data_IF_274096656009
#
_entry.id   IF_274096656009
#
_cell.length_a   1.000
_cell.length_b   1.000
_cell.length_c   1.000
_cell.angle_alpha   90.00
_cell.angle_beta   90.00
_cell.angle_gamma   90.00
#
_symmetry.space_group_name_H-M   'P 1'
#
loop_
_entity.id
_entity.type
_entity.pdbx_description
1 polymer ?
#
# COMPACT_ATOMS: atom_id res chain seq x y z
N UNK A 1 -25.20 7.26 18.48
CA UNK A 1 -24.06 6.81 18.07
C UNK A 1 -23.28 8.02 17.38
N UNK A 2 -21.52 7.54 17.61
CA UNK A 2 -21.17 9.12 17.11
C UNK A 2 -21.18 8.96 15.50
N UNK A 3 -21.45 10.05 14.76
CA UNK A 3 -21.90 10.41 13.57
C UNK A 3 -20.48 10.87 12.64
N UNK A 4 -20.12 10.68 11.78
CA UNK A 4 -19.31 10.80 10.91
C UNK A 4 -19.55 11.66 9.29
N UNK A 5 -18.72 12.18 8.98
CA UNK A 5 -18.58 13.00 7.61
C UNK A 5 -18.10 12.70 6.65
N UNK A 6 -16.64 11.93 7.39
CA UNK A 6 -16.07 11.18 6.33
C UNK A 6 -15.37 9.66 6.90
N UNK A 7 -15.15 9.16 5.58
CA UNK A 7 -14.45 7.62 5.97
C UNK A 7 -13.00 7.79 5.07
N UNK A 8 -12.42 7.45 5.19
CA UNK A 8 -10.60 7.46 5.13
C UNK A 8 -10.66 5.82 4.76
N UNK A 9 -9.68 5.38 3.67
CA UNK A 9 -9.61 4.32 3.72
C UNK A 9 -8.36 3.93 3.32
N UNK A 10 -7.43 2.84 3.89
CA UNK A 10 -6.24 2.53 3.27
C UNK A 10 -7.17 1.35 1.91
N UNK A 11 -6.01 1.52 0.92
CA UNK A 11 -6.01 0.84 -0.06
C UNK A 11 -5.76 -0.11 -0.73
N UNK A 12 -4.68 -0.79 -0.56
CA UNK A 12 -4.12 -2.26 -0.75
C UNK A 12 -4.61 -3.37 0.62
N UNK A 13 -4.91 -4.36 -0.15
CA UNK A 13 -5.53 -5.25 1.49
C UNK A 13 -6.87 -4.48 1.94
N UNK A 14 -7.59 -3.96 2.00
CA UNK A 14 -8.44 -3.12 2.21
C UNK A 14 -9.64 -2.70 1.15
N UNK A 15 -9.57 -2.06 -0.15
CA UNK A 15 -10.23 -1.58 -0.87
C UNK A 15 -9.99 -2.30 -1.85
N UNK A 16 -8.62 -2.33 -2.02
CA UNK A 16 -8.30 -3.68 -3.30
C UNK A 16 -7.41 -4.67 -2.66
N UNK A 17 -7.29 -6.26 -3.46
CA UNK A 17 -6.60 -7.03 -2.50
C UNK A 17 -5.30 -7.67 -3.33
N UNK A 18 -4.41 -7.81 -2.86
CA UNK A 18 -3.34 -8.89 -3.29
C UNK A 18 -3.64 -9.90 -3.55
N UNK A 19 -3.74 -10.70 -4.90
CA UNK A 19 -3.27 -11.94 -4.78
C UNK A 19 -2.29 -12.73 -5.24
N UNK A 20 -1.37 -13.20 -5.02
CA UNK A 20 0.25 -13.24 -4.75
C UNK A 20 0.49 -14.61 -5.52
N UNK A 21 -1.11 -15.36 -6.00
CA UNK A 21 -1.00 -16.41 -6.87
C UNK A 21 -0.56 -16.23 -8.42
N UNK A 22 -1.05 -14.92 -8.69
CA UNK A 22 -0.97 -13.90 -9.59
C UNK A 22 0.47 -13.90 -10.43
N UNK A 23 1.44 -13.84 -9.20
CA UNK A 23 2.73 -13.28 -9.67
C UNK A 23 3.34 -14.96 -10.00
N UNK A 24 4.52 -14.72 -10.99
CA UNK A 24 5.13 -15.75 -11.25
C UNK A 24 5.79 -16.42 -10.25
N UNK A 25 5.81 -17.77 -10.32
CA UNK A 25 6.63 -18.76 -9.71
C UNK A 25 7.94 -19.36 -10.03
N UNK A 26 8.83 -18.98 -9.14
CA UNK A 26 10.48 -19.14 -9.49
C UNK A 26 10.67 -20.15 -8.37
N UNK A 27 11.82 -21.19 -9.04
CA UNK A 27 11.79 -22.16 -7.82
C UNK A 27 13.69 -22.00 -8.18
N UNK A 28 14.55 -22.03 -7.08
CA UNK A 28 15.93 -21.58 -6.57
C UNK A 28 16.12 -22.45 -5.38
N UNK A 29 17.51 -23.10 -5.55
CA UNK A 29 18.09 -23.96 -4.42
C UNK A 29 16.79 -24.78 -3.44
N UNK A 30 15.82 -25.34 -4.41
CA UNK A 30 14.99 -26.20 -3.39
C UNK A 30 13.48 -25.10 -2.94
N UNK A 31 13.72 -23.88 -3.03
CA UNK A 31 12.63 -22.71 -2.30
C UNK A 31 11.82 -22.25 -3.94
N UNK A 32 10.31 -22.91 -3.26
CA UNK A 32 9.83 -22.09 -4.33
C UNK A 32 9.24 -21.01 -3.88
N UNK A 33 8.99 -19.65 -4.68
CA UNK A 33 8.50 -18.14 -4.10
C UNK A 33 8.02 -17.78 -5.56
N UNK A 34 7.25 -16.88 -4.73
CA UNK A 34 6.27 -16.24 -6.13
C UNK A 34 6.69 -14.64 -5.88
N UNK A 35 7.19 -14.33 -7.54
CA UNK A 35 8.20 -12.66 -6.85
C UNK A 35 8.13 -12.10 -9.02
N UNK A 36 8.43 -10.83 -8.84
CA UNK A 36 8.46 -10.26 -10.06
C UNK A 36 9.88 -10.17 -10.35
N UNK A 37 10.68 -11.18 -9.82
CA UNK A 37 12.32 -11.15 -10.16
C UNK A 37 12.41 -11.57 -11.78
N UNK A 38 12.06 -12.51 -12.21
CA UNK A 38 11.84 -12.46 -13.52
C UNK A 38 12.44 -11.62 -14.47
N UNK A 39 11.09 -10.27 -14.16
CA UNK A 39 10.86 -9.60 -15.64
C UNK A 39 11.76 -8.39 -14.76
N UNK A 40 11.98 -8.27 -13.76
CA UNK A 40 13.14 -7.25 -13.16
C UNK A 40 14.39 -7.84 -13.71
N UNK A 41 14.43 -8.75 -13.56
CA UNK A 41 16.24 -9.51 -14.24
C UNK A 41 16.13 -9.10 -15.77
N UNK A 42 14.95 -9.70 -16.25
CA UNK A 42 15.11 -9.16 -17.89
C UNK A 42 15.70 -7.56 -18.46
N UNK A 43 15.27 -6.68 -17.41
CA UNK A 43 15.44 -5.42 -18.05
C UNK A 43 17.36 -4.99 -17.36
N UNK A 44 17.40 -5.67 -15.89
CA UNK A 44 18.64 -5.64 -15.03
C UNK A 44 19.72 -6.48 -16.40
N UNK A 45 19.58 -7.69 -17.09
CA UNK A 45 20.30 -8.34 -17.75
C UNK A 45 21.15 -7.35 -18.97
N UNK A 46 20.02 -6.62 -19.65
CA UNK A 46 19.89 -5.92 -20.67
C UNK A 46 20.82 -4.41 -20.02
N UNK A 47 20.97 -4.16 -18.94
CA UNK A 47 22.01 -3.34 -18.74
C UNK A 47 23.52 -3.59 -18.18
N UNK A 48 23.13 -5.36 -18.09
CA UNK A 48 24.36 -5.81 -17.29
C UNK A 48 24.78 -7.21 -17.52
N UNK A 49 24.77 -7.20 -18.77
CA UNK A 49 25.31 -8.64 -19.33
C UNK A 49 25.92 -9.39 -18.82
N UNK A 50 26.02 -10.82 -18.27
CA UNK A 50 27.18 -11.30 -17.96
C UNK A 50 26.70 -11.93 -16.27
N UNK A 51 25.86 -11.14 -15.88
CA UNK A 51 25.71 -11.42 -14.55
C UNK A 51 24.78 -12.80 -14.57
N UNK A 52 24.64 -13.14 -13.51
CA UNK A 52 23.68 -14.62 -13.53
C UNK A 52 21.96 -14.27 -12.87
N UNK A 53 21.33 -15.10 -13.11
CA UNK A 53 19.79 -14.66 -12.14
C UNK A 53 20.16 -15.38 -10.90
N UNK A 54 21.00 -16.40 -10.41
CA UNK A 54 20.89 -16.50 -9.00
C UNK A 54 21.45 -15.06 -8.24
N UNK A 55 22.55 -14.61 -8.80
CA UNK A 55 23.72 -13.41 -8.63
C UNK A 55 22.58 -12.75 -8.37
N UNK A 56 22.25 -11.82 -8.98
CA UNK A 56 20.78 -10.94 -9.60
C UNK A 56 20.05 -11.40 -8.28
N UNK A 57 19.25 -12.11 -8.23
CA UNK A 57 18.25 -12.39 -7.35
C UNK A 57 18.54 -12.32 -5.64
N UNK A 58 19.94 -12.80 -5.15
CA UNK A 58 20.40 -12.71 -3.72
C UNK A 58 20.06 -11.20 -3.88
N UNK A 59 21.02 -10.32 -4.42
CA UNK A 59 21.10 -8.86 -4.17
C UNK A 59 19.23 -8.23 -3.94
N UNK A 60 18.68 -8.85 -5.08
CA UNK A 60 17.37 -8.44 -5.36
C UNK A 60 16.62 -8.92 -3.61
N UNK A 61 16.67 -9.74 -2.88
CA UNK A 61 16.11 -9.95 -2.20
C UNK A 61 16.79 -9.29 -0.78
N UNK A 62 18.02 -8.82 -0.87
CA UNK A 62 18.84 -7.92 0.42
C UNK A 62 18.41 -7.04 -0.05
N UNK A 63 18.80 -6.26 -1.12
CA UNK A 63 18.31 -5.10 -1.06
C UNK A 63 16.55 -4.91 -0.50
N UNK A 64 15.27 -5.53 -0.52
CA UNK A 64 14.29 -5.82 0.11
C UNK A 64 14.36 -5.11 1.32
N UNK A 65 14.76 -6.23 2.31
CA UNK A 65 14.92 -6.66 2.96
C UNK A 65 15.55 -5.11 4.02
N UNK A 66 16.81 -5.20 3.21
CA UNK A 66 17.28 -3.30 3.84
C UNK A 66 16.65 -2.40 3.24
N UNK A 67 16.01 -2.01 2.54
CA UNK A 67 14.99 -1.29 2.33
C UNK A 67 13.66 -0.94 3.14
N UNK A 68 13.10 -2.09 3.33
CA UNK A 68 12.26 -2.48 4.48
C UNK A 68 12.78 -2.08 6.14
N UNK A 69 13.48 -2.61 6.25
CA UNK A 69 14.25 -2.09 7.35
C UNK A 69 14.50 -0.10 7.48
N UNK A 70 15.37 0.22 6.59
CA UNK A 70 15.48 1.63 6.13
C UNK A 70 13.69 2.31 6.35
N UNK A 71 12.75 2.20 5.96
CA UNK A 71 11.28 2.46 5.87
C UNK A 71 10.79 2.42 7.10
N UNK A 72 10.79 1.38 8.16
CA UNK A 72 10.65 1.40 9.21
C UNK A 72 11.32 1.74 10.31
N UNK A 73 12.64 2.26 10.69
CA UNK A 73 13.15 3.00 11.34
C UNK A 73 12.65 3.96 11.93
N UNK A 74 12.10 5.47 10.75
CA UNK A 74 11.37 5.92 10.63
C UNK A 74 10.35 6.62 10.44
N UNK A 75 9.60 5.29 9.66
CA UNK A 75 8.38 5.18 9.20
C UNK A 75 8.90 6.83 7.73
N UNK A 76 9.59 6.37 7.52
CA UNK A 76 9.74 7.47 6.42
C UNK A 76 9.33 6.66 4.99
N UNK A 77 9.07 7.45 4.11
CA UNK A 77 8.59 6.37 2.62
C UNK A 77 9.34 6.61 1.30
N UNK A 78 10.33 5.97 1.38
CA UNK A 78 11.75 6.18 0.04
C UNK A 78 10.62 5.61 -0.86
N UNK A 79 11.19 6.18 -2.70
CA UNK A 79 10.76 5.58 -3.96
C UNK A 79 11.35 4.48 -4.48
N UNK A 80 10.70 3.71 -4.41
CA UNK A 80 10.43 2.06 -4.97
C UNK A 80 11.93 1.92 -5.78
N UNK A 81 12.45 2.96 -6.60
CA UNK A 81 13.62 3.48 -7.33
C UNK A 81 14.90 3.06 -6.57
N UNK A 82 14.70 4.18 -5.48
CA UNK A 82 16.18 3.51 -4.88
C UNK A 82 16.39 2.42 -4.23
N UNK A 83 15.27 1.28 -3.79
CA UNK A 83 15.46 -0.07 -3.59
C UNK A 83 16.47 0.21 -4.70
N UNK A 84 16.28 -0.01 -6.05
CA UNK A 84 16.92 -0.65 -7.16
C UNK A 84 18.04 0.38 -7.15
N UNK A 85 18.83 1.38 -6.91
CA UNK A 85 19.33 1.96 -7.14
C UNK A 85 20.53 1.39 -5.87
N UNK A 86 19.86 1.22 -4.70
CA UNK A 86 20.68 0.35 -3.79
C UNK A 86 21.13 -0.85 -3.82
N UNK A 87 20.49 -1.58 -4.70
CA UNK A 87 20.67 -3.11 -5.23
C UNK A 87 21.65 -2.92 -5.90
N UNK A 88 21.69 -1.98 -6.84
CA UNK A 88 23.30 -1.87 -8.00
C UNK A 88 24.29 -1.51 -7.44
N UNK A 89 24.31 -0.63 -6.64
CA UNK A 89 25.44 0.32 -5.58
C UNK A 89 25.74 -1.22 -4.58
N UNK A 90 24.92 -2.02 -3.70
CA UNK A 90 25.25 -3.46 -3.45
C UNK A 90 26.27 -4.56 -4.20
N UNK A 91 25.54 -4.22 -5.51
CA UNK A 91 26.26 -5.69 -6.43
C UNK A 91 27.64 -4.47 -6.76
N UNK A 92 28.47 -3.74 -6.38
CA UNK A 92 29.54 -2.96 -7.26
C UNK A 92 29.38 -1.97 -8.17
N UNK A 93 27.92 -1.95 -8.47
CA UNK A 93 28.39 -1.24 -10.06
C UNK A 93 28.09 0.13 -9.84
N UNK A 94 28.62 0.68 -10.96
CA UNK A 94 28.94 2.08 -10.75
C UNK A 94 27.61 2.74 -10.82
N UNK A 95 27.87 4.58 -9.68
CA UNK A 95 26.64 5.28 -9.55
C UNK A 95 26.28 5.99 -11.01
N UNK A 96 25.97 6.09 -11.95
CA UNK A 96 26.25 5.98 -13.49
C UNK A 96 24.58 6.73 -13.77
N UNK A 97 24.73 7.39 -15.06
CA UNK A 97 23.37 7.68 -15.53
C UNK A 97 22.85 5.96 -16.38
N UNK A 98 24.04 4.58 -16.20
CA UNK A 98 23.06 4.22 -16.63
C UNK A 98 22.43 2.89 -15.94
N UNK A 99 22.62 3.12 -14.35
CA UNK A 99 22.33 2.82 -13.23
C UNK A 99 21.15 3.30 -13.03
N UNK A 100 20.61 5.01 -13.11
CA UNK A 100 19.98 5.47 -12.62
C UNK A 100 18.62 5.22 -13.96
N UNK A 101 19.22 4.80 -15.15
CA UNK A 101 18.31 4.35 -16.22
C UNK A 101 17.54 2.94 -16.28
N UNK A 102 18.46 1.98 -15.39
CA UNK A 102 18.20 0.67 -15.28
C UNK A 102 16.95 0.65 -14.31
N UNK A 103 17.68 1.77 -13.39
CA UNK A 103 16.88 1.47 -12.05
C UNK A 103 14.86 2.07 -12.31
N UNK A 104 15.06 2.77 -13.20
CA UNK A 104 13.89 3.41 -13.63
C UNK A 104 13.05 2.36 -14.61
N UNK A 105 13.78 1.66 -15.22
CA UNK A 105 13.32 0.77 -16.09
C UNK A 105 12.46 -0.80 -15.09
N UNK A 106 13.44 -1.05 -14.23
CA UNK A 106 13.51 -2.27 -13.13
C UNK A 106 12.21 -1.41 -12.30
N UNK A 107 11.88 -0.60 -11.85
CA UNK A 107 10.86 -0.34 -11.08
C UNK A 107 9.52 -0.55 -12.11
N UNK A 108 9.30 0.05 -13.25
CA UNK A 108 8.17 0.12 -13.95
C UNK A 108 8.08 -1.92 -13.80
N UNK A 109 9.30 -2.35 -14.36
CA UNK A 109 9.46 -4.00 -14.99
C UNK A 109 8.41 -4.36 -13.25
N UNK A 110 9.33 -4.22 -12.25
CA UNK A 110 8.58 -4.92 -10.78
C UNK A 110 6.92 -4.22 -10.46
N UNK A 111 6.75 -2.98 -10.72
CA UNK A 111 5.18 -2.77 -10.59
C UNK A 111 4.08 -2.94 -11.46
N UNK A 112 4.38 -3.31 -12.99
CA UNK A 112 3.59 -3.92 -13.67
C UNK A 112 3.63 -5.32 -13.04
N UNK A 113 4.73 -6.37 -12.36
CA UNK A 113 4.45 -7.44 -11.91
C UNK A 113 3.12 -7.45 -10.84
N UNK A 114 3.45 -6.23 -9.80
CA UNK A 114 2.72 -6.27 -8.70
C UNK A 114 1.38 -5.84 -9.34
N UNK A 115 1.03 -5.36 -10.46
CA UNK A 115 -0.15 -4.52 -10.67
C UNK A 115 -0.71 -5.60 -11.13
N UNK A 116 -0.57 -6.67 -11.42
CA UNK A 116 -0.96 -8.10 -12.20
C UNK A 116 -1.72 -9.03 -10.94
N UNK A 117 -1.07 -8.56 -10.07
CA UNK A 117 -1.30 -9.44 -8.28
C UNK A 117 -2.77 -8.65 -7.39
N UNK A 118 -2.99 -7.52 -8.71
CA UNK A 118 -4.14 -6.65 -7.92
C UNK A 118 -4.95 -7.27 -8.36
N UNK A 119 -6.47 -7.05 -7.51
CA UNK A 119 -7.35 -7.77 -7.44
C UNK A 119 -8.68 -6.38 -6.80
N UNK A 120 -9.90 -6.18 -7.45
CA UNK A 120 -10.76 -5.55 -6.51
C UNK A 120 -12.12 -6.06 -6.90
N UNK A 121 -12.27 -6.60 -5.76
CA UNK A 121 -13.58 -7.50 -5.38
C UNK A 121 -14.86 -6.92 -6.02
N UNK A 122 -16.07 -7.32 -6.54
CA UNK A 122 -17.24 -6.56 -6.90
C UNK A 122 -17.98 -6.42 -5.76
N UNK A 123 -17.93 -7.69 -4.53
CA UNK A 123 -18.72 -6.89 -3.17
C UNK A 123 -17.88 -5.53 -2.58
N UNK A 124 -16.54 -5.26 -2.50
CA UNK A 124 -15.95 -4.24 -2.31
C UNK A 124 -16.97 -2.90 -3.37
N UNK A 125 -16.47 -2.87 -4.18
CA UNK A 125 -17.33 -2.01 -5.42
C UNK A 125 -18.59 -1.31 -4.36
N UNK A 126 -19.70 -2.18 -4.37
CA UNK A 126 -20.76 -2.28 -3.75
C UNK A 126 -21.01 -1.67 -2.35
N UNK A 127 -19.91 -1.88 -1.71
CA UNK A 127 -19.93 -1.60 -0.20
C UNK A 127 -19.60 -0.13 -0.26
N UNK A 128 -18.78 0.40 -1.44
CA UNK A 128 -18.41 1.69 -1.87
C UNK A 128 -19.06 2.75 -1.97
N UNK A 129 -20.25 1.55 -3.32
CA UNK A 129 -21.33 2.98 -3.36
C UNK A 129 -22.13 2.79 -2.52
N UNK A 130 -22.70 1.74 -1.44
CA UNK A 130 -23.62 1.82 -0.33
C UNK A 130 -23.09 3.44 0.92
N UNK A 131 -21.51 3.09 1.33
CA UNK A 131 -21.09 4.14 1.69
C UNK A 131 -21.54 5.67 1.23
N UNK A 132 -21.13 5.83 -0.71
CA UNK A 132 -21.43 6.96 -0.77
C UNK A 132 -22.83 6.87 -1.04
N UNK A 133 -24.35 6.34 -1.13
CA UNK A 133 -25.25 6.57 -1.03
C UNK A 133 -25.74 6.31 0.56
N UNK A 134 -24.90 6.72 1.49
CA UNK A 134 -25.35 6.47 2.97
C UNK A 134 -25.05 8.59 3.17
N UNK A 135 -24.44 9.30 1.91
CA UNK A 135 -24.00 10.55 2.34
C UNK A 135 -22.44 10.82 2.65
N UNK A 136 -21.80 9.72 3.04
CA UNK A 136 -20.55 9.73 3.13
C UNK A 136 -19.31 10.07 2.63
N UNK A 137 -18.76 11.72 2.73
CA UNK A 137 -17.24 11.90 1.94
C UNK A 137 -16.06 10.54 1.71
N UNK A 138 -15.54 10.44 1.16
CA UNK A 138 -14.84 9.25 1.19
C UNK A 138 -13.12 9.61 0.46
N UNK A 139 -11.89 9.42 0.73
CA UNK A 139 -10.72 9.31 0.77
C UNK A 139 -9.91 8.10 1.02
N UNK A 140 -8.66 8.02 0.19
CA UNK A 140 -8.03 7.13 0.38
C UNK A 140 -6.68 7.61 0.84
N UNK A 141 -5.79 6.91 1.86
CA UNK A 141 -4.77 6.58 2.28
C UNK A 141 -3.66 6.03 2.06
N UNK A 142 -2.88 5.42 1.60
CA UNK A 142 -2.05 4.69 1.22
C UNK A 142 -1.01 4.34 1.25
N UNK A 143 -0.06 3.36 2.03
CA UNK A 143 1.44 3.01 2.25
C UNK A 143 1.88 2.76 0.95
N UNK A 144 2.20 4.06 -0.16
CA UNK A 144 3.04 2.96 -1.31
C UNK A 144 4.19 3.32 -2.05
N UNK A 145 5.01 3.23 -2.42
CA UNK A 145 6.59 3.73 -2.59
C UNK A 145 6.34 3.78 -4.20
N UNK A 146 5.59 3.77 -4.95
CA UNK A 146 5.48 4.19 -6.18
C UNK A 146 3.96 4.96 -6.71
N UNK A 147 3.51 5.84 -6.40
CA UNK A 147 2.34 6.53 -6.49
C UNK A 147 2.06 6.13 -8.58
N UNK A 148 3.23 6.41 -9.23
CA UNK A 148 2.33 6.11 -10.71
C UNK A 148 1.69 4.80 -11.01
N UNK A 149 2.20 3.47 -10.06
CA UNK A 149 1.20 2.47 -10.01
C UNK A 149 0.19 2.45 -9.65
N UNK A 150 -0.07 3.46 -8.09
CA UNK A 150 -1.23 3.29 -7.26
C UNK A 150 -1.97 4.36 -8.26
N UNK A 151 -1.76 5.16 -8.86
CA UNK A 151 -3.12 6.03 -9.19
C UNK A 151 -3.47 5.02 -10.54
N UNK A 152 -2.39 4.40 -11.64
CA UNK A 152 -2.61 3.27 -12.80
C UNK A 152 -3.84 2.13 -12.39
N UNK A 153 -3.42 1.49 -11.04
CA UNK A 153 -4.58 0.65 -10.74
C UNK A 153 -5.93 1.73 -9.95
N UNK A 154 -5.75 2.48 -9.67
CA UNK A 154 -7.14 3.14 -9.48
C UNK A 154 -7.86 3.40 -10.66
N UNK A 155 -7.36 4.12 -11.53
CA UNK A 155 -7.72 4.22 -12.83
C UNK A 155 -8.41 2.75 -13.64
N UNK A 156 -7.52 1.90 -13.68
CA UNK A 156 -7.83 0.23 -13.71
C UNK A 156 -9.12 -0.17 -13.46
N UNK A 157 -9.79 -0.24 -11.80
CA UNK A 157 -10.49 -0.43 -11.64
C UNK A 157 -11.75 0.79 -11.18
N UNK A 158 -11.17 1.87 -11.74
CA UNK A 158 -12.27 2.82 -11.83
C UNK A 158 -12.74 3.39 -10.40
N UNK A 159 -11.89 2.82 -9.45
CA UNK A 159 -12.27 3.25 -8.29
C UNK A 159 -12.17 4.87 -7.49
N UNK A 160 -11.47 5.54 -8.78
CA UNK A 160 -11.51 7.20 -8.43
C UNK A 160 -12.66 7.57 -8.14
N UNK A 161 -13.64 7.27 -8.74
CA UNK A 161 -14.69 7.83 -8.89
C UNK A 161 -15.37 8.33 -7.23
N UNK A 162 -15.40 6.66 -6.73
CA UNK A 162 -15.30 7.00 -5.08
C UNK A 162 -14.81 7.68 -4.29
N UNK A 163 -13.91 8.62 -4.57
CA UNK A 163 -12.70 9.02 -3.67
C UNK A 163 -13.20 10.99 -4.03
N UNK A 164 -12.82 11.76 -2.78
CA UNK A 164 -12.32 12.89 -3.43
C UNK A 164 -10.86 13.34 -3.04
N UNK A 165 -10.18 12.82 -2.04
CA UNK A 165 -8.85 12.68 -2.71
C UNK A 165 -8.39 11.24 -2.22
N UNK A 166 -6.96 11.27 -2.70
CA UNK A 166 -6.01 10.20 -2.54
C UNK A 166 -4.55 10.69 -1.94
N UNK A 167 -4.56 9.92 -1.00
CA UNK A 167 -3.34 10.29 -0.72
C UNK A 167 -2.13 9.00 -0.61
N UNK A 168 -0.96 8.76 -1.15
CA UNK A 168 0.11 8.11 -1.55
C UNK A 168 1.23 8.45 -0.81
N UNK A 169 1.98 7.73 0.17
CA UNK A 169 3.23 7.88 1.04
C UNK A 169 4.15 8.33 0.70
N UNK A 170 4.24 7.96 -0.95
CA UNK A 170 5.47 8.73 -1.45
C UNK A 170 5.42 10.27 -1.78
N UNK A 171 4.16 10.69 -2.18
CA UNK A 171 4.32 11.76 -2.51
C UNK A 171 4.42 12.60 -0.93
N UNK A 172 3.82 12.34 -0.16
CA UNK A 172 4.22 12.47 1.29
C UNK A 172 5.31 12.88 1.72
N UNK A 173 6.26 11.48 1.77
CA UNK A 173 7.82 11.31 2.03
C UNK A 173 7.41 10.68 3.42
N UNK A 174 5.85 10.44 4.03
CA UNK A 174 5.96 9.93 5.40
C UNK A 174 5.05 8.83 4.64
N UNK A 175 5.66 7.27 5.60
CA UNK A 175 4.28 6.54 5.67
C UNK A 175 3.27 6.27 7.27
N UNK A 176 2.26 5.66 6.78
CA UNK A 176 1.52 5.14 8.35
C UNK A 176 2.30 4.32 8.99
N UNK A 177 2.34 4.61 10.46
CA UNK A 177 1.33 4.85 11.30
C UNK A 177 2.31 6.56 11.50
N UNK A 178 3.11 7.55 10.97
CA UNK A 178 3.13 8.46 11.27
C UNK A 178 2.32 9.80 10.96
N UNK A 179 2.02 10.51 11.68
CA UNK A 179 0.54 11.49 11.82
C UNK A 179 0.69 12.44 10.57
N UNK A 180 1.52 12.53 10.01
CA UNK A 180 1.52 13.68 8.55
C UNK A 180 0.57 13.48 7.71
N UNK A 181 1.01 11.90 7.29
CA UNK A 181 -0.11 11.18 5.99
C UNK A 181 -1.59 11.23 6.47
N UNK A 182 -1.74 11.23 7.80
CA UNK A 182 -2.95 11.50 8.39
C UNK A 182 -3.37 12.78 8.21
N UNK A 183 -2.90 13.79 8.92
CA UNK A 183 -2.73 15.15 8.20
C UNK A 183 -2.97 15.91 7.43
N UNK A 184 -2.35 15.35 6.23
CA UNK A 184 -2.14 15.92 4.77
C UNK A 184 -3.19 15.56 4.42
N UNK A 185 -4.16 14.16 4.87
CA UNK A 185 -5.60 13.78 4.01
C UNK A 185 -6.75 14.62 4.85
N UNK A 186 -6.52 14.73 5.84
CA UNK A 186 -7.69 15.69 6.64
C UNK A 186 -7.77 17.11 6.46
N UNK A 187 -6.67 17.85 5.87
CA UNK A 187 -6.30 19.38 5.64
C UNK A 187 -6.64 19.26 3.92
N UNK A 188 -6.49 17.99 3.09
CA UNK A 188 -6.76 18.20 1.69
C UNK A 188 -8.56 17.98 2.20
N UNK A 189 -9.14 17.47 2.71
CA UNK A 189 -10.71 17.22 2.87
C UNK A 189 -11.30 18.43 3.66
N UNK A 190 -10.62 19.08 4.03
CA UNK A 190 -11.35 19.97 5.16
C UNK A 190 -11.95 19.60 6.19
N UNK A 191 -11.48 18.66 7.01
CA UNK A 191 -12.16 17.89 8.26
C UNK A 191 -10.78 17.80 9.37
N UNK A 192 -11.94 17.89 10.85
CA UNK A 192 -11.34 17.49 11.83
C UNK A 192 -10.83 16.03 11.76
N UNK A 193 -10.14 15.24 13.12
CA UNK A 193 -9.96 14.24 13.16
C UNK A 193 -11.27 13.51 13.39
N UNK A 194 -11.89 14.03 14.39
CA UNK A 194 -13.56 13.86 15.27
C UNK A 194 -14.70 13.64 14.34
N UNK A 195 -13.94 13.92 13.41
CA UNK A 195 -15.36 13.79 11.67
C UNK A 195 -15.23 12.80 10.65
N UNK A 196 -13.93 12.01 11.10
CA UNK A 196 -13.41 10.94 10.46
C UNK A 196 -13.52 9.64 10.95
N UNK A 197 -14.22 8.48 10.03
CA UNK A 197 -13.23 7.15 10.28
C UNK A 197 -12.17 6.68 9.19
N UNK A 198 -11.55 6.02 10.13
CA UNK A 198 -10.34 5.09 9.63
C UNK A 198 -10.47 4.35 9.17
N UNK A 199 -10.53 3.23 7.83
CA UNK A 199 -10.92 2.17 7.78
C UNK A 199 -9.06 1.09 6.98
N UNK A 200 -9.22 -0.07 7.65
CA UNK A 200 -7.73 -0.53 6.67
C UNK A 200 -7.47 -1.99 7.89
N UNK A 201 -6.53 -2.68 7.21
CA UNK A 201 -6.57 -4.46 7.55
C UNK A 201 -5.28 -3.68 8.60
N UNK A 202 -4.10 -3.20 8.28
CA UNK A 202 -2.91 -3.00 9.51
C UNK A 202 -2.98 -2.61 10.29
N UNK A 203 -2.74 -2.82 11.69
CA UNK A 203 -3.44 -2.93 12.98
C UNK A 203 -2.59 -1.65 13.57
N UNK A 204 -1.20 -1.71 13.12
CA UNK A 204 0.23 -1.01 13.76
C UNK A 204 -0.06 0.38 12.85
N UNK A 205 -0.08 0.33 11.07
CA UNK A 205 0.03 1.29 10.38
C UNK A 205 -1.67 2.06 10.34
N UNK A 206 -2.08 1.37 10.35
CA UNK A 206 -3.65 1.93 9.98
C UNK A 206 -4.68 2.23 11.34
N UNK A 207 -4.33 1.52 12.39
CA UNK A 207 -5.59 1.95 13.74
C UNK A 207 -4.92 2.25 15.00
N UNK A 208 -3.47 2.20 14.90
CA UNK A 208 -2.77 3.00 16.07
C UNK A 208 -2.24 4.31 15.34
N UNK A 209 -2.21 4.34 14.28
CA UNK A 209 -1.87 6.10 13.24
C UNK A 209 -3.31 6.61 13.12
N UNK A 210 -4.03 6.27 12.94
CA UNK A 210 -5.72 6.95 12.89
C UNK A 210 -6.07 7.32 14.57
N UNK A 211 -5.72 6.58 15.22
CA UNK A 211 -5.65 6.68 16.71
C UNK A 211 -5.10 8.08 17.08
N UNK A 212 -3.95 7.95 17.06
CA UNK A 212 -2.89 8.66 17.38
C UNK A 212 -3.40 10.21 16.87
N UNK A 213 -3.89 10.15 16.14
CA UNK A 213 -4.21 12.02 15.45
C UNK A 213 -5.82 11.93 15.38
N UNK A 214 -6.51 11.05 16.52
CA UNK A 214 -7.73 11.38 17.01
C UNK A 214 -8.57 10.94 16.33
N UNK A 215 -8.62 9.76 15.36
CA UNK A 215 -9.93 9.50 14.44
C UNK A 215 -10.20 8.22 15.14
N UNK A 216 -11.50 7.92 14.68
CA UNK A 216 -11.61 6.70 15.27
C UNK A 216 -11.37 5.69 14.38
N UNK A 217 -11.30 4.43 14.52
CA UNK A 217 -10.61 3.39 13.66
C UNK A 217 -11.59 2.51 13.30
N UNK A 218 -11.55 1.65 11.93
CA UNK A 218 -12.30 0.17 11.89
C UNK A 218 -11.18 -0.52 11.18
N UNK A 219 -10.83 -1.56 12.40
CA UNK A 219 -9.89 -2.41 12.02
C UNK A 219 -10.44 -3.71 10.99
N UNK A 220 -10.26 -3.68 9.64
CA UNK A 220 -10.45 -4.83 8.96
C UNK A 220 -9.85 -5.95 9.64
N UNK A 221 -10.12 -6.77 9.83
CA UNK A 221 -9.69 -8.34 10.45
C UNK A 221 -9.64 -9.34 9.48
N UNK A 222 -9.64 -9.50 8.74
CA UNK A 222 -10.14 -10.61 7.45
C UNK A 222 -8.76 -11.78 8.37
N UNK A 223 -7.91 -11.19 8.48
CA UNK A 223 -6.73 -12.60 8.57
C UNK A 223 -7.03 -13.07 10.19
N UNK A 224 -8.18 -12.47 11.04
CA UNK A 224 -9.00 -13.38 12.00
C UNK A 224 -7.70 -13.19 13.49
N UNK A 225 -6.88 -11.94 13.27
CA UNK A 225 -5.84 -11.82 14.37
C UNK A 225 -5.95 -11.55 15.82
N UNK A 226 -5.32 -11.95 17.01
CA UNK A 226 -5.92 -12.03 17.83
C UNK A 226 -6.27 -10.60 18.23
N UNK A 227 -7.40 -10.24 19.08
CA UNK A 227 -8.05 -8.85 19.50
C UNK A 227 -7.61 -9.01 20.85
N UNK A 228 -6.72 -9.85 21.71
CA UNK A 228 -6.67 -9.77 23.23
C UNK A 228 -5.56 -8.54 23.55
N UNK A 229 -5.74 -7.55 24.35
CA UNK A 229 -4.88 -6.66 24.55
C UNK A 229 -4.27 -5.58 23.94
N UNK A 230 -5.34 -5.52 22.81
CA UNK A 230 -4.97 -3.95 21.62
C UNK A 230 -5.02 -2.87 22.43
N UNK A 231 -3.74 -2.38 22.03
CA UNK A 231 -3.33 -1.27 22.68
C UNK A 231 -2.93 -0.13 21.61
N UNK A 232 -3.99 0.99 21.14
CA UNK A 232 -4.63 1.50 20.93
C UNK A 232 -6.46 0.11 20.44
N UNK A 233 -7.60 0.37 22.01
CA UNK A 233 -8.43 -0.67 20.66
C UNK A 233 -8.71 0.06 19.74
N UNK A 234 -9.67 -0.34 18.87
CA UNK A 234 -10.24 -0.17 17.30
C UNK A 234 -11.88 0.40 18.31
N UNK A 235 -12.17 1.28 17.16
CA UNK A 235 -13.63 1.56 17.44
C UNK A 235 -14.61 0.30 17.11
N UNK A 236 -14.56 -0.17 15.93
CA UNK A 236 -15.08 -0.88 15.35
C UNK A 236 -13.98 -2.02 14.51
N UNK A 237 -14.57 -3.54 14.92
CA UNK A 237 -13.36 -4.49 14.01
C UNK A 237 -14.51 -4.94 13.42
N UNK A 238 -14.40 -5.05 11.81
CA UNK A 238 -15.02 -5.39 11.11
C UNK A 238 -14.30 -7.30 9.93
N UNK A 239 -15.01 -8.01 9.89
CA UNK A 239 -14.34 -9.28 9.37
C UNK A 239 -14.17 -9.25 7.97
N UNK A 240 -15.13 -8.51 7.51
CA UNK A 240 -14.90 -8.41 5.99
C UNK A 240 -15.41 -6.93 5.51
N UNK A 241 -14.58 -6.20 4.13
CA UNK A 241 -15.05 -4.72 4.02
C UNK A 241 -16.01 -4.70 3.57
N UNK A 242 -17.17 -5.60 3.09
CA UNK A 242 -18.61 -5.04 3.04
C UNK A 242 -19.35 -5.01 4.44
N UNK A 243 -18.76 -5.10 5.41
CA UNK A 243 -19.04 -5.41 6.60
C UNK A 243 -19.25 -3.72 7.49
N UNK A 244 -18.58 -2.87 6.63
CA UNK A 244 -18.45 -1.42 7.30
C UNK A 244 -19.85 -0.89 7.05
N UNK A 245 -20.91 -1.21 5.63
CA UNK A 245 -22.09 -0.49 5.45
C UNK A 245 -22.73 -0.72 7.14
N UNK A 246 -22.21 -1.71 7.76
CA UNK A 246 -23.51 -2.39 8.68
C UNK A 246 -23.29 -1.29 9.80
N UNK A 247 -21.49 -0.67 10.41
CA UNK A 247 -21.67 -0.12 11.56
C UNK A 247 -21.39 1.64 10.62
N UNK A 248 -22.20 2.15 9.94
CA UNK A 248 -22.57 3.58 9.44
C UNK A 248 -23.85 3.95 9.21
N UNK A 249 -24.40 4.76 9.90
CA UNK A 249 -25.50 4.63 9.61
C UNK A 249 -25.99 5.94 8.13
N UNK A 250 -26.92 5.91 8.13
CA UNK A 250 -27.41 7.18 6.97
C UNK A 250 -27.43 8.66 7.46
N UNK A 251 -26.28 9.33 7.22
CA UNK A 251 -26.30 10.85 7.04
C UNK A 251 -27.80 11.39 6.34
N UNK A 252 -28.74 11.90 6.54
CA UNK A 252 -29.70 12.37 6.57
C UNK A 252 -29.11 14.06 6.26
#
# INVERSE_FOLDING_TARGET
MKTYSTVIFDLFDTVVNFNFSHLPAIELKGVRSRTTSHEVYSVFSAYYPGRSFEDFYAYFIESYHEFQEMKLAEYREYPNRDRFLLMLRNMGLPADSCAESAADEMVIAHMGGIARAVEFPPENETALENVGKKGYRMAIVSNFDYAPAAYALIEKFRIGRFFERIVISEEVGWRKPKPVIFTTAMELMGINPRDALFVGDNFSADICGAKAVGMDAAWLNYKKESVENLSPEPDFIIPTFPDITAILPDLK
#
